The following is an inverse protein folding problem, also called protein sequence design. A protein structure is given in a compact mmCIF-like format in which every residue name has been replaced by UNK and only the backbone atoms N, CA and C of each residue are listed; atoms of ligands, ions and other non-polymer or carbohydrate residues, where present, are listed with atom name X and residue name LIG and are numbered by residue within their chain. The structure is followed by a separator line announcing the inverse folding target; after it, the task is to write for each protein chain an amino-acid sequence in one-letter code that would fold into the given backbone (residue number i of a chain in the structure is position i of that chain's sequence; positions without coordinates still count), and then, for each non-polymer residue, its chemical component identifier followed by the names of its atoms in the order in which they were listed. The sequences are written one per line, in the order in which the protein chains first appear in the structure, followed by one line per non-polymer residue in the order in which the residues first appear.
data_IF_814779603865
#
_entry.id   IF_814779603865
#
_cell.length_a   1.000
_cell.length_b   1.000
_cell.length_c   1.000
_cell.angle_alpha   90.00
_cell.angle_beta   90.00
_cell.angle_gamma   90.00
#
_symmetry.space_group_name_H-M   'P 1'
#
loop_
_entity.id
_entity.type
_entity.pdbx_description
1 polymer ?
#
# COMPACT_ATOMS: atom_id res chain seq x y z
N UNK A 1 10.18 27.12 0.36
CA UNK A 1 10.58 26.38 0.77
C UNK A 1 10.11 25.04 1.07
N UNK A 2 10.65 23.83 1.25
CA UNK A 2 9.94 22.79 1.28
C UNK A 2 9.79 22.27 2.80
N UNK A 3 8.06 21.92 3.16
CA UNK A 3 7.91 21.11 4.10
C UNK A 3 8.99 19.99 4.96
N UNK A 4 9.10 19.73 6.23
CA UNK A 4 9.31 18.17 6.02
C UNK A 4 8.30 17.51 5.53
N UNK A 5 9.57 15.95 5.68
CA UNK A 5 8.11 14.59 5.26
C UNK A 5 7.38 14.33 6.34
N UNK A 6 6.00 13.65 5.86
CA UNK A 6 4.82 13.37 6.66
C UNK A 6 5.34 12.71 7.94
N UNK A 7 5.11 13.06 9.18
CA UNK A 7 5.05 11.94 10.35
C UNK A 7 4.93 10.82 10.89
N UNK A 8 3.39 11.07 10.48
CA UNK A 8 2.18 9.93 10.79
C UNK A 8 1.31 10.13 9.72
N UNK A 9 0.96 8.68 9.34
CA UNK A 9 -0.29 8.47 8.83
C UNK A 9 -1.42 7.86 9.08
N UNK A 10 -2.49 8.59 9.08
CA UNK A 10 -4.28 7.69 9.86
C UNK A 10 -4.10 5.78 9.25
N UNK A 11 -4.81 5.09 9.68
CA UNK A 11 -4.97 3.62 8.80
C UNK A 11 -6.07 3.91 7.70
N UNK A 12 -6.72 4.75 8.10
CA UNK A 12 -7.45 5.29 6.89
C UNK A 12 -6.55 5.69 5.55
N UNK A 13 -5.81 6.36 6.00
CA UNK A 13 -5.22 6.72 4.68
C UNK A 13 -4.17 6.18 4.25
N UNK A 14 -3.54 4.97 5.13
CA UNK A 14 -2.63 4.37 4.67
C UNK A 14 -3.42 3.18 4.17
N UNK A 15 -4.68 2.57 4.18
CA UNK A 15 -5.35 1.66 3.82
C UNK A 15 -5.55 2.29 2.32
N UNK A 16 -6.13 3.50 2.10
CA UNK A 16 -6.55 3.77 0.81
C UNK A 16 -4.99 4.04 -0.17
N UNK A 17 -3.93 4.56 0.39
CA UNK A 17 -2.81 4.75 0.19
C UNK A 17 -2.26 3.08 -0.86
N UNK A 18 -1.98 2.00 -0.05
CA UNK A 18 -1.81 0.46 -0.33
C UNK A 18 -3.13 -0.10 -1.11
N UNK A 19 -4.25 0.61 -1.21
CA UNK A 19 -5.53 -0.15 -1.80
C UNK A 19 -5.61 -1.49 -0.69
N UNK A 20 -5.76 -1.33 0.17
CA UNK A 20 -5.96 -2.94 1.12
C UNK A 20 -7.06 -2.11 2.45
N UNK A 21 -7.58 -2.88 3.16
CA UNK A 21 -8.16 -2.51 3.98
C UNK A 21 -7.83 -2.17 5.78
N UNK A 22 -8.23 -1.87 6.10
CA UNK A 22 -7.94 -1.55 7.83
C UNK A 22 -7.32 -2.81 8.21
N UNK A 23 -8.50 -3.87 8.29
CA UNK A 23 -8.17 -5.33 9.20
C UNK A 23 -7.05 -5.87 7.90
N UNK A 24 -6.54 -5.67 7.21
CA UNK A 24 -5.53 -6.33 6.65
C UNK A 24 -3.93 -5.65 6.91
N UNK A 25 -4.42 -3.76 7.57
CA UNK A 25 -3.28 -3.72 8.11
C UNK A 25 -2.82 -3.77 9.69
N UNK A 26 -4.03 -4.07 10.32
CA UNK A 26 -4.41 -4.14 11.74
C UNK A 26 -3.54 -5.92 11.62
N UNK A 27 -3.93 -7.03 10.56
CA UNK A 27 -3.11 -8.40 10.46
C UNK A 27 -2.12 -8.27 10.42
N UNK A 28 -1.07 -7.32 9.81
CA UNK A 28 0.37 -6.94 8.96
C UNK A 28 0.89 -6.92 11.02
N UNK A 29 0.30 -5.93 11.65
CA UNK A 29 0.97 -5.32 12.55
C UNK A 29 0.45 -6.50 13.65
N UNK A 30 -0.24 -7.34 13.71
CA UNK A 30 -0.79 -8.22 14.80
C UNK A 30 0.37 -9.32 14.48
N UNK A 31 0.96 -9.20 13.57
CA UNK A 31 2.45 -10.84 12.92
C UNK A 31 3.15 -9.84 13.08
N UNK A 32 3.44 -8.47 13.07
CA UNK A 32 5.20 -7.71 13.45
C UNK A 32 5.41 -7.19 12.27
N UNK A 33 4.60 -6.78 11.03
CA UNK A 33 5.61 -6.31 10.41
C UNK A 33 5.33 -4.96 10.22
N UNK A 34 4.43 -4.64 11.23
CA UNK A 34 4.22 -2.57 11.06
C UNK A 34 4.20 -2.45 12.26
N UNK A 35 4.46 -1.36 13.15
CA UNK A 35 3.86 -0.92 14.47
C UNK A 35 1.93 -0.32 14.08
N UNK A 36 1.44 -0.22 15.15
CA UNK A 36 0.40 0.83 14.96
C UNK A 36 0.38 1.89 16.29
N UNK A 37 0.58 3.31 16.13
CA UNK A 37 0.70 3.90 17.09
C UNK A 37 -0.45 5.05 17.69
N UNK A 38 -1.03 5.37 18.69
CA UNK A 38 -1.67 6.10 19.37
C UNK A 38 -1.14 7.33 20.28
N UNK A 39 -1.69 8.29 20.57
CA UNK A 39 -1.50 9.63 21.26
C UNK A 39 -2.60 8.91 22.18
N UNK A 40 -2.25 9.48 24.04
CA UNK A 40 -2.81 8.92 25.23
C UNK A 40 -2.74 10.04 26.19
N UNK A 41 -3.85 10.46 26.47
CA UNK A 41 -4.01 11.36 27.63
C UNK A 41 -2.96 10.38 29.21
N UNK A 42 -2.79 11.23 30.00
CA UNK A 42 -2.12 11.12 30.96
C UNK A 42 -2.51 9.30 31.54
N UNK A 43 -2.11 8.53 31.66
CA UNK A 43 -2.60 7.07 32.60
C UNK A 43 -1.36 6.42 32.85
N UNK A 44 -1.99 6.26 34.70
CA UNK A 44 -0.87 5.51 35.38
C UNK A 44 -0.79 3.86 34.98
N UNK A 45 0.25 3.60 35.07
CA UNK A 45 0.48 2.50 34.60
C UNK A 45 1.21 1.59 36.00
N UNK A 46 0.95 1.05 36.91
CA UNK A 46 1.47 0.95 38.47
C UNK A 46 1.93 1.87 39.05
N UNK A 47 3.38 2.14 39.05
CA UNK A 47 4.13 3.10 39.43
C UNK A 47 4.13 4.63 38.27
N UNK A 48 4.38 3.95 37.23
CA UNK A 48 4.44 4.63 35.42
C UNK A 48 3.86 5.51 35.37
N UNK A 49 4.23 6.98 34.81
CA UNK A 49 3.37 7.58 34.35
C UNK A 49 3.41 7.96 32.62
N UNK A 50 2.30 7.20 31.87
CA UNK A 50 2.44 7.16 30.72
C UNK A 50 2.01 8.32 29.64
N UNK A 51 2.18 8.85 28.80
CA UNK A 51 1.21 9.95 28.14
C UNK A 51 1.97 10.41 27.19
N UNK A 52 1.36 10.59 25.98
CA UNK A 52 1.63 10.93 24.46
C UNK A 52 2.00 9.87 23.53
N UNK A 53 2.88 9.68 22.72
CA UNK A 53 2.77 8.28 21.68
C UNK A 53 2.87 6.91 21.89
N UNK A 54 2.63 6.37 22.16
CA UNK A 54 2.59 4.64 22.76
C UNK A 54 1.77 4.13 21.32
N UNK A 55 3.01 2.97 21.68
CA UNK A 55 2.53 1.47 20.76
C UNK A 55 0.71 0.64 21.48
N UNK A 56 0.30 0.10 20.16
CA UNK A 56 -1.07 -0.72 20.81
C UNK A 56 -0.95 -1.55 20.10
N UNK A 57 -1.19 -3.20 20.39
CA UNK A 57 -1.50 -4.55 20.09
C UNK A 57 -3.08 -4.43 18.98
N UNK A 58 -3.19 -4.74 17.77
CA UNK A 58 -4.17 -4.64 17.03
C UNK A 58 -5.27 -5.76 17.46
N UNK A 59 -4.61 -6.66 18.46
CA UNK A 59 -5.16 -8.10 19.25
C UNK A 59 -6.31 -7.53 20.35
N UNK A 60 -6.05 -5.99 21.10
CA UNK A 60 -6.50 -5.76 21.79
C UNK A 60 -7.99 -4.74 21.75
N UNK A 61 -8.11 -4.65 20.27
CA UNK A 61 -8.73 -3.60 19.25
C UNK A 61 -9.31 -4.72 18.19
N UNK A 62 -9.36 -5.99 17.96
CA UNK A 62 -9.88 -6.72 16.90
C UNK A 62 -11.75 -6.40 16.51
N UNK A 63 -12.61 -5.65 17.31
CA UNK A 63 -14.00 -5.15 16.61
C UNK A 63 -14.10 -4.19 15.88
N UNK A 64 -12.86 -3.26 16.34
CA UNK A 64 -12.65 -1.71 15.41
C UNK A 64 -12.72 -2.19 13.63
N UNK A 65 -11.66 -3.66 13.80
CA UNK A 65 -11.37 -3.91 12.71
C UNK A 65 -12.21 -5.04 11.62
N UNK A 66 -13.14 -5.07 12.10
CA UNK A 66 -14.12 -5.97 10.89
C UNK A 66 -14.11 -5.45 9.53
N UNK A 67 -14.00 -6.77 9.12
CA UNK A 67 -13.89 -6.84 7.66
C UNK A 67 -15.62 -6.18 7.04
N UNK A 68 -16.52 -6.68 7.90
CA UNK A 68 -18.18 -6.38 7.34
C UNK A 68 -18.89 -6.25 8.70
N UNK A 69 -20.20 -5.37 8.59
CA UNK A 69 -20.98 -4.94 9.72
C UNK A 69 -20.46 -3.41 10.14
N UNK A 70 -21.61 -2.95 11.15
CA UNK A 70 -21.26 -1.56 12.44
C UNK A 70 -19.97 -2.16 13.53
N UNK A 71 -19.21 -2.27 13.44
CA UNK A 71 -18.09 -2.13 14.79
C UNK A 71 -18.32 -1.09 15.38
N UNK A 72 -17.72 -1.24 16.82
CA UNK A 72 -17.47 0.21 16.99
C UNK A 72 -16.61 1.70 16.44
N UNK A 73 -16.48 2.16 16.75
CA UNK A 73 -15.52 3.22 16.33
C UNK A 73 -14.13 3.62 17.35
N UNK A 74 -14.48 3.39 18.48
CA UNK A 74 -13.72 3.65 20.14
C UNK A 74 -13.10 2.28 20.63
N UNK A 75 -12.25 1.96 21.64
CA UNK A 75 -12.38 0.77 22.92
C UNK A 75 -11.49 1.68 23.64
N UNK A 76 -11.62 0.62 24.62
CA UNK A 76 -10.88 0.95 26.18
C UNK A 76 -9.67 0.07 25.87
N UNK A 77 -8.38 0.57 26.03
CA UNK A 77 -7.29 -0.03 26.10
C UNK A 77 -6.80 -0.17 27.54
N UNK A 78 -6.22 -1.26 27.92
CA UNK A 78 -5.75 -2.02 29.26
C UNK A 78 -4.74 -1.99 29.31
N UNK A 79 -3.34 -2.11 28.30
CA UNK A 79 -2.29 -2.08 28.04
C UNK A 79 -1.74 -1.40 27.13
N UNK A 80 -0.49 -0.70 26.94
CA UNK A 80 0.15 -0.01 25.99
C UNK A 80 1.42 -0.32 26.41
N UNK A 81 2.19 -0.37 25.39
CA UNK A 81 3.51 -0.14 25.16
C UNK A 81 4.50 1.11 24.91
N UNK A 82 5.21 1.66 25.91
CA UNK A 82 5.32 3.32 25.89
C UNK A 82 6.41 3.50 24.77
N UNK A 83 7.61 2.59 24.56
CA UNK A 83 8.81 2.44 23.54
C UNK A 83 8.90 1.39 22.64
N UNK A 84 9.30 1.72 21.40
CA UNK A 84 9.67 0.44 20.56
C UNK A 84 10.66 0.22 21.65
N UNK A 85 10.14 -1.91 21.72
CA UNK A 85 11.35 -2.04 22.49
C UNK A 85 11.06 -2.51 24.03
N UNK A 86 10.29 -1.75 24.68
CA UNK A 86 9.76 -2.12 25.96
C UNK A 86 8.82 -3.02 25.84
N UNK A 87 8.49 -3.35 27.76
CA UNK A 87 7.81 -4.51 27.59
C UNK A 87 5.91 -3.96 27.56
N UNK A 88 5.09 -5.03 27.42
CA UNK A 88 3.29 -4.26 27.55
C UNK A 88 3.22 -4.01 28.88
N UNK A 89 2.87 -2.55 29.65
CA UNK A 89 2.34 -2.43 30.48
C UNK A 89 0.94 -2.24 30.80
N UNK A 90 0.26 -2.14 31.92
CA UNK A 90 -0.86 -2.35 32.34
C UNK A 90 -1.56 -1.27 32.26
N UNK A 91 -2.54 -0.46 32.20
CA UNK A 91 -3.05 1.11 32.41
C UNK A 91 -3.72 0.86 34.29
N UNK A 92 -3.77 1.26 35.20
CA UNK A 92 -4.24 0.95 36.28
C UNK A 92 -4.85 2.16 36.63
N UNK A 93 -4.64 3.21 35.95
CA UNK A 93 -5.66 4.58 35.97
C UNK A 93 -5.61 4.88 34.66
N UNK A 94 -7.19 5.42 33.55
CA UNK A 94 -8.06 5.30 34.15
C UNK A 94 -8.22 3.54 34.13
N UNK A 95 -9.04 3.26 35.35
CA UNK A 95 -9.19 1.38 35.64
C UNK A 95 -10.15 0.77 34.79
N UNK A 96 -11.06 1.66 33.80
CA UNK A 96 -11.28 0.65 32.83
C UNK A 96 -10.44 1.17 31.39
N UNK A 97 -9.76 1.83 31.33
CA UNK A 97 -8.29 1.73 30.48
C UNK A 97 -8.65 3.06 29.74
N UNK A 98 -7.78 3.60 28.74
CA UNK A 98 -7.90 4.37 27.89
C UNK A 98 -8.62 4.56 26.76
N UNK A 99 -9.23 5.54 26.76
CA UNK A 99 -10.42 5.46 25.62
C UNK A 99 -9.44 5.87 23.77
N UNK A 100 -9.78 5.21 22.77
CA UNK A 100 -8.89 5.15 21.70
C UNK A 100 -9.92 5.10 20.23
N UNK A 101 -9.82 6.35 19.64
CA UNK A 101 -10.81 5.93 18.40
C UNK A 101 -9.84 5.45 17.47
N UNK A 102 -10.40 4.56 15.92
CA UNK A 102 -9.92 4.26 14.96
C UNK A 102 -9.55 5.39 14.40
N UNK A 103 -10.33 6.39 14.40
CA UNK A 103 -9.21 8.00 13.60
C UNK A 103 -8.23 8.28 14.17
N UNK A 104 -8.06 8.06 15.66
CA UNK A 104 -6.89 8.18 16.31
C UNK A 104 -5.31 6.80 15.68
N UNK A 105 -5.91 5.99 15.13
CA UNK A 105 -4.53 5.26 14.80
C UNK A 105 -3.59 5.61 14.00
N UNK A 106 -2.42 5.65 14.27
CA UNK A 106 -1.63 5.56 13.49
C UNK A 106 -0.53 4.79 13.13
N UNK A 107 0.23 5.07 11.77
CA UNK A 107 1.28 4.71 11.28
C UNK A 107 2.85 5.22 11.39
N UNK A 108 3.87 5.14 11.61
CA UNK A 108 5.03 6.60 11.35
C UNK A 108 5.20 6.21 9.72
N UNK A 109 5.64 7.67 10.05
CA UNK A 109 5.86 8.08 8.18
C UNK A 109 7.50 7.02 7.83
N UNK A 110 7.84 6.79 9.13
CA UNK A 110 9.42 6.10 8.69
C UNK A 110 8.81 4.43 8.35
N UNK A 111 7.69 4.03 8.86
CA UNK A 111 7.29 2.53 8.93
C UNK A 111 6.29 2.72 7.54
N UNK A 112 5.72 3.67 7.56
CA UNK A 112 4.87 3.47 5.69
C UNK A 112 6.06 2.91 5.01
N UNK A 113 7.23 4.36 4.92
CA UNK A 113 8.31 4.16 3.73
C UNK A 113 8.86 2.98 4.09
N UNK A 114 9.12 2.13 4.85
CA UNK A 114 10.12 1.22 4.87
C UNK A 114 9.22 -0.08 4.98
N UNK A 115 7.30 -0.12 5.02
CA UNK A 115 6.52 -1.14 4.44
C UNK A 115 6.72 -1.25 3.06
N UNK A 116 6.43 0.27 1.91
CA UNK A 116 5.88 0.54 0.86
C UNK A 116 7.28 0.03 0.37
N UNK A 117 8.99 0.37 0.64
CA UNK A 117 9.86 -0.04 -0.01
C UNK A 117 10.22 -1.72 0.27
N UNK A 118 10.12 -2.27 1.36
CA UNK A 118 10.07 -3.73 1.29
C UNK A 118 8.95 -4.82 0.55
N UNK A 119 8.09 -3.98 0.42
CA UNK A 119 6.56 -4.85 -0.42
C UNK A 119 6.66 -4.19 -1.89
N UNK A 120 7.36 -3.07 -2.16
CA UNK A 120 7.07 -2.48 -3.42
C UNK A 120 5.83 -2.11 -3.69
N UNK A 121 4.90 -1.34 -2.57
CA UNK A 121 3.70 -0.80 -2.87
C UNK A 121 3.44 0.16 -3.79
N UNK A 122 4.58 1.43 -3.89
CA UNK A 122 4.17 2.56 -4.28
C UNK A 122 5.17 2.11 -5.96
N UNK A 123 5.28 1.57 -6.28
CA UNK A 123 5.88 1.24 -7.43
C UNK A 123 4.07 0.04 -8.01
N UNK A 124 3.40 -0.45 -7.58
CA UNK A 124 2.38 -0.16 -7.97
C UNK A 124 1.35 0.62 -8.13
N UNK A 125 1.31 1.86 -7.15
CA UNK A 125 0.51 2.79 -7.97
C UNK A 125 0.45 3.64 -8.86
N UNK A 126 2.04 3.59 -9.47
CA UNK A 126 2.69 4.02 -10.79
C UNK A 126 2.83 2.43 -11.53
N UNK A 127 1.72 1.41 -12.08
CA UNK A 127 1.49 0.77 -12.79
C UNK A 127 2.43 -1.06 -12.22
N UNK A 128 1.41 -2.00 -12.25
CA UNK A 128 1.80 -3.32 -11.80
C UNK A 128 3.20 -3.99 -12.59
N UNK A 129 3.62 -4.15 -10.74
CA UNK A 129 5.11 -5.15 -11.07
C UNK A 129 6.43 -4.98 -11.79
N UNK A 130 7.11 -4.05 -11.07
CA UNK A 130 8.52 -3.97 -12.19
C UNK A 130 9.32 -2.90 -11.10
N UNK A 131 10.13 -3.27 -11.25
CA UNK A 131 11.44 -1.84 -11.61
C UNK A 131 10.87 -1.49 -12.18
N UNK A 132 10.98 0.37 -11.91
CA UNK A 132 10.85 1.38 -13.13
C UNK A 132 11.50 0.65 -14.28
N UNK A 133 10.65 0.03 -15.33
CA UNK A 133 10.82 -0.09 -16.30
C UNK A 133 11.36 0.66 -16.95
N UNK A 134 12.95 0.44 -17.77
CA UNK A 134 13.57 1.50 -18.45
C UNK A 134 12.62 1.50 -19.67
N UNK A 135 11.50 1.11 -20.17
CA UNK A 135 10.91 0.90 -21.07
C UNK A 135 9.21 1.65 -20.54
N UNK A 136 9.57 2.43 -21.66
CA UNK A 136 8.05 3.07 -21.67
C UNK A 136 6.82 2.36 -21.90
N UNK A 137 5.99 1.75 -20.94
CA UNK A 137 4.78 0.95 -21.32
C UNK A 137 3.73 1.76 -21.39
N UNK A 138 3.81 2.41 -20.99
CA UNK A 138 2.67 3.45 -20.86
C UNK A 138 2.23 4.24 -22.50
N UNK A 139 3.38 4.59 -23.06
CA UNK A 139 3.27 5.51 -24.10
C UNK A 139 3.20 4.04 -25.38
N UNK A 140 3.81 2.99 -25.02
CA UNK A 140 3.21 1.64 -25.87
C UNK A 140 1.79 0.87 -25.76
N UNK A 141 1.21 1.60 -25.02
CA UNK A 141 -0.33 1.21 -24.55
C UNK A 141 -1.01 2.16 -25.20
N UNK A 142 -0.61 3.67 -25.18
CA UNK A 142 -1.41 4.91 -25.97
C UNK A 142 -0.95 4.71 -27.92
N UNK A 143 0.20 4.28 -27.85
CA UNK A 143 0.05 3.92 -29.51
C UNK A 143 -0.27 2.50 -29.82
N UNK A 144 -0.48 1.73 -29.29
CA UNK A 144 -1.28 0.34 -29.75
C UNK A 144 -3.02 0.50 -29.63
N UNK A 145 -3.13 1.41 -28.84
CA UNK A 145 -4.78 1.91 -29.27
C UNK A 145 -4.85 2.74 -30.10
N UNK A 146 -3.74 3.84 -30.17
CA UNK A 146 -4.30 4.51 -31.19
C UNK A 146 -4.13 4.16 -32.63
N UNK A 147 -2.57 2.88 -32.96
CA UNK A 147 -2.79 1.92 -33.95
C UNK A 147 -4.13 1.16 -34.42
N UNK A 148 -4.57 0.49 -33.56
CA UNK A 148 -5.85 -0.25 -33.72
C UNK A 148 -7.19 0.96 -33.72
N UNK A 149 -7.44 2.02 -33.19
CA UNK A 149 -8.46 2.68 -33.70
C UNK A 149 -8.06 3.37 -35.15
N UNK A 150 -7.38 3.65 -35.63
CA UNK A 150 -6.78 3.95 -37.22
C UNK A 150 -6.74 3.02 -37.78
N UNK A 151 -6.34 1.75 -37.58
CA UNK A 151 -5.86 0.82 -38.65
C UNK A 151 -6.99 -0.84 -38.36
N UNK A 152 -7.73 -0.93 -37.20
CA UNK A 152 -8.22 -2.05 -36.94
C UNK A 152 -7.10 -3.20 -35.98
N UNK A 153 -8.06 -4.33 -35.78
CA UNK A 153 -6.81 -5.57 -35.24
C UNK A 153 -5.84 -5.54 -36.57
N UNK A 154 -4.79 -5.86 -35.93
CA UNK A 154 -3.73 -7.12 -36.94
C UNK A 154 -4.11 -8.01 -37.09
N UNK A 155 -3.77 -8.96 -38.34
CA UNK A 155 -4.10 -9.84 -38.89
C UNK A 155 -3.48 -11.00 -37.59
N UNK A 156 -2.31 -10.92 -37.20
CA UNK A 156 -1.67 -11.74 -36.36
C UNK A 156 -1.43 -10.91 -35.02
N UNK A 157 -0.96 -11.73 -33.95
CA UNK A 157 -0.51 -10.81 -32.48
C UNK A 157 1.00 -10.64 -32.54
N UNK A 158 1.57 -11.65 -33.72
CA UNK A 158 3.36 -11.27 -34.14
C UNK A 158 3.36 -9.92 -34.77
N UNK A 159 2.68 -9.84 -35.50
CA UNK A 159 2.26 -8.37 -36.76
C UNK A 159 2.60 -7.10 -35.48
N UNK A 160 1.51 -7.33 -34.45
CA UNK A 160 1.49 -6.28 -33.71
C UNK A 160 2.53 -6.09 -32.72
N UNK A 161 3.42 -7.50 -32.64
CA UNK A 161 4.32 -7.15 -31.51
C UNK A 161 5.27 -6.59 -32.17
N UNK A 162 6.01 -6.94 -33.51
CA UNK A 162 6.87 -6.30 -34.46
C UNK A 162 6.58 -5.12 -34.41
N UNK A 163 5.03 -4.35 -34.64
CA UNK A 163 5.60 -2.22 -34.71
C UNK A 163 5.49 -2.35 -33.38
N UNK A 164 5.15 -2.92 -32.18
CA UNK A 164 5.68 -2.57 -31.10
C UNK A 164 7.49 -2.10 -30.23
N UNK A 165 7.90 -3.44 -31.08
CA UNK A 165 8.93 -3.20 -30.81
C UNK A 165 9.68 -2.08 -31.90
N UNK A 166 9.39 -1.79 -33.18
CA UNK A 166 9.58 -1.13 -33.77
C UNK A 166 9.36 0.57 -33.30
N UNK A 167 8.48 0.82 -32.61
CA UNK A 167 7.83 1.94 -31.74
C UNK A 167 8.84 2.29 -30.46
N UNK A 168 9.14 1.14 -30.25
CA UNK A 168 10.18 0.93 -28.65
C UNK A 168 11.60 1.62 -28.79
N UNK A 169 11.83 0.81 -30.86
CA UNK A 169 13.21 1.71 -31.50
C UNK A 169 13.19 3.17 -31.64
N UNK A 170 12.25 3.48 -31.81
CA UNK A 170 11.89 4.93 -32.31
C UNK A 170 11.69 5.85 -31.57
N UNK A 171 11.24 5.63 -30.09
CA UNK A 171 10.87 6.45 -28.83
C UNK A 171 12.23 6.34 -28.01
N UNK A 172 12.74 5.10 -27.57
CA UNK A 172 13.84 4.96 -26.54
C UNK A 172 15.22 5.96 -26.73
N UNK A 173 15.25 6.91 -26.00
CA UNK A 173 16.83 7.54 -25.72
C UNK A 173 18.12 6.84 -25.44
N UNK A 174 17.73 5.80 -24.74
CA UNK A 174 18.64 4.92 -24.47
C UNK A 174 19.34 3.71 -25.46
N UNK A 175 18.03 3.52 -26.72
CA UNK A 175 18.65 2.30 -27.48
C UNK A 175 17.91 1.08 -26.65
N UNK A 176 17.73 0.53 -25.90
CA UNK A 176 17.10 -0.30 -25.26
C UNK A 176 16.02 -0.71 -25.58
N UNK A 177 15.54 -2.34 -26.32
CA UNK A 177 14.16 -2.30 -26.76
C UNK A 177 14.26 -3.30 -25.88
N UNK A 178 12.83 -3.63 -25.50
CA UNK A 178 12.70 -4.96 -24.49
C UNK A 178 12.13 -6.21 -25.70
N UNK A 179 12.79 -7.24 -25.03
CA UNK A 179 12.25 -8.38 -26.10
C UNK A 179 11.18 -9.02 -26.39
N UNK A 180 10.87 -9.88 -27.50
CA UNK A 180 9.62 -9.74 -28.08
C UNK A 180 8.72 -10.81 -27.19
N UNK A 181 9.71 -11.42 -26.10
CA UNK A 181 8.81 -12.58 -25.26
C UNK A 181 8.12 -11.80 -23.94
N UNK A 182 8.90 -10.64 -23.81
CA UNK A 182 8.33 -9.66 -22.45
C UNK A 182 7.07 -8.69 -23.20
N UNK A 183 7.14 -8.32 -24.40
CA UNK A 183 6.25 -7.89 -25.41
C UNK A 183 4.66 -8.61 -25.12
N UNK A 184 5.22 -9.61 -25.92
CA UNK A 184 3.99 -11.49 -26.09
C UNK A 184 3.33 -11.44 -24.70
N UNK A 185 4.39 -11.27 -23.43
CA UNK A 185 3.44 -11.62 -22.26
C UNK A 185 2.19 -10.55 -21.69
N UNK A 186 3.07 -9.31 -21.66
CA UNK A 186 1.97 -8.15 -21.85
C UNK A 186 0.91 -7.75 -22.59
N UNK A 187 1.28 -8.36 -23.44
CA UNK A 187 0.11 -7.86 -24.64
C UNK A 187 -1.27 -9.31 -24.70
N UNK A 188 -0.89 -10.37 -24.20
CA UNK A 188 -1.63 -11.44 -24.21
C UNK A 188 -2.87 -11.68 -23.44
N UNK A 189 -3.02 -10.41 -22.53
CA UNK A 189 -4.71 -10.28 -22.05
C UNK A 189 -5.28 -9.27 -22.91
N UNK A 190 -4.52 -8.28 -23.30
CA UNK A 190 -5.54 -7.36 -24.27
C UNK A 190 -5.58 -8.18 -25.99
N UNK A 191 -4.85 -8.82 -26.46
CA UNK A 191 -5.21 -9.53 -27.74
C UNK A 191 -6.23 -10.87 -27.41
N UNK A 192 -6.24 -11.21 -26.56
CA UNK A 192 -7.46 -11.93 -26.23
C UNK A 192 -8.68 -10.84 -25.74
N UNK A 193 -8.71 -10.34 -25.45
CA UNK A 193 -10.00 -9.89 -25.24
C UNK A 193 -10.43 -9.00 -26.30
N UNK A 194 -9.61 -8.17 -27.16
CA UNK A 194 -9.97 -8.10 -28.69
C UNK A 194 -10.40 -8.95 -29.79
N UNK A 195 -10.08 -10.32 -29.60
CA UNK A 195 -10.67 -11.47 -30.32
C UNK A 195 -11.55 -12.09 -30.00
N UNK A 196 -12.38 -11.76 -28.44
CA UNK A 196 -13.44 -12.39 -27.99
C UNK A 196 -12.79 -13.57 -27.25
N UNK A 197 -11.44 -14.25 -27.53
CA UNK A 197 -11.37 -15.58 -27.02
C UNK A 197 -11.02 -15.54 -25.76
N UNK A 198 -12.42 -15.95 -24.79
CA UNK A 198 -11.77 -16.18 -23.57
C UNK A 198 -10.71 -17.65 -22.71
#
# INVERSE_FOLDING_TARGET
MALPPRAFFTLHETASRWGCTIADIAGWAAVGKLDIVTGIPLAICGTDKVSGKVFVSPMDMLPLFRRSGTGPTSIKLLRVKPDPGADWIYVTEPADGVDVSIADLLISGQDVLRFEDEYDLLRRIGGGTGALSPYDWEGMYVAMIKRIHEHGLPATQAELIGELQEWFGNVAESGDVPDESTIRRRLRPFWRALRGEN
#
